data_IF_742993220105
#
_entry.id   IF_742993220105
#
_cell.length_a   1.000
_cell.length_b   1.000
_cell.length_c   1.000
_cell.angle_alpha   90.00
_cell.angle_beta   90.00
_cell.angle_gamma   90.00
#
_symmetry.space_group_name_H-M   'P 1'
#
loop_
_entity.id
_entity.type
_entity.pdbx_description
1 polymer ?
#
# COMPACT_ATOMS: atom_id res chain seq x y z
N UNK A 1 -3.40 5.53 7.73
CA UNK A 1 -2.91 5.41 8.71
C UNK A 1 -2.20 6.34 9.28
N UNK A 2 -2.69 7.87 10.41
CA UNK A 2 -1.82 8.41 10.89
C UNK A 2 -0.37 8.90 10.62
N UNK A 3 -0.46 9.59 10.48
CA UNK A 3 1.23 9.99 10.67
C UNK A 3 1.38 11.74 11.66
N UNK A 4 2.80 11.39 11.79
CA UNK A 4 3.22 12.80 12.11
C UNK A 4 3.71 13.86 11.74
N UNK A 5 4.15 13.94 9.99
CA UNK A 5 4.40 14.25 9.64
C UNK A 5 3.35 15.69 9.13
N UNK A 6 4.43 16.86 8.73
CA UNK A 6 3.05 17.92 8.23
C UNK A 6 3.10 17.87 6.89
N UNK A 7 2.36 18.19 6.15
CA UNK A 7 2.00 18.26 4.76
C UNK A 7 3.03 19.32 4.43
N UNK A 8 4.11 18.90 3.20
CA UNK A 8 5.06 19.50 3.02
C UNK A 8 4.69 20.89 1.85
N UNK A 9 3.59 20.87 1.41
CA UNK A 9 3.17 21.84 0.30
C UNK A 9 1.79 22.90 1.37
N UNK A 10 0.88 22.35 1.78
CA UNK A 10 -0.24 23.39 2.65
C UNK A 10 0.70 23.96 3.99
N UNK A 11 1.50 22.86 4.65
CA UNK A 11 1.84 22.79 5.74
C UNK A 11 0.64 22.79 7.12
N UNK A 12 -0.40 22.72 6.68
CA UNK A 12 -2.17 22.76 7.68
C UNK A 12 -2.50 21.98 8.00
N UNK A 13 -2.13 20.28 7.71
CA UNK A 13 -2.43 19.22 8.63
C UNK A 13 -1.05 18.12 8.35
N UNK A 14 -0.99 17.06 9.01
CA UNK A 14 -0.63 15.91 9.20
C UNK A 14 -1.13 15.29 8.26
N UNK A 15 0.25 14.31 7.33
CA UNK A 15 -0.51 13.55 5.81
C UNK A 15 -0.91 11.94 6.52
N UNK A 16 -1.67 11.37 6.00
CA UNK A 16 -1.72 9.98 6.27
C UNK A 16 -1.60 9.23 5.34
N UNK A 17 -1.23 7.85 5.86
CA UNK A 17 -0.75 7.20 4.84
C UNK A 17 -1.85 5.65 3.92
N UNK A 18 -2.09 5.76 2.62
CA UNK A 18 -2.83 4.97 1.97
C UNK A 18 -2.43 3.79 1.78
N UNK A 19 -2.45 3.01 1.42
CA UNK A 19 -2.45 1.59 1.06
C UNK A 19 -3.19 0.99 0.18
N UNK A 20 -2.52 1.01 -0.95
CA UNK A 20 -3.38 -0.09 -2.54
C UNK A 20 -2.33 -1.03 -2.75
N UNK A 21 -3.23 -2.13 -2.96
CA UNK A 21 -2.87 -3.44 -3.15
C UNK A 21 -2.98 -3.90 -4.34
N UNK A 22 -2.07 -4.48 -5.35
CA UNK A 22 -2.47 -4.74 -6.70
C UNK A 22 -2.18 -6.47 -6.63
N UNK A 23 -2.90 -7.48 -7.49
CA UNK A 23 -2.37 -8.29 -7.81
C UNK A 23 -3.74 -9.45 -8.26
N UNK A 24 -3.54 -10.93 -7.97
CA UNK A 24 -4.35 -11.74 -8.63
C UNK A 24 -5.60 -11.50 -7.95
N UNK A 25 -7.22 -11.60 -8.47
CA UNK A 25 -8.11 -11.62 -8.52
C UNK A 25 -8.92 -10.11 -7.12
N UNK A 26 -8.15 -9.63 -7.32
CA UNK A 26 -8.73 -7.89 -6.90
C UNK A 26 -8.93 -6.84 -8.32
N UNK A 27 -9.45 -5.93 -7.93
CA UNK A 27 -10.16 -5.20 -9.23
C UNK A 27 -8.97 -4.65 -9.73
N UNK A 28 -9.40 -4.04 -11.19
CA UNK A 28 -8.00 -3.11 -12.17
C UNK A 28 -7.70 -2.05 -11.27
N UNK A 29 -8.50 -1.34 -10.83
CA UNK A 29 -7.52 -0.38 -9.98
C UNK A 29 -7.33 -0.39 -8.68
N UNK A 30 -6.77 -2.01 -8.35
CA UNK A 30 -6.18 -2.32 -7.03
C UNK A 30 -7.01 -2.07 -5.62
N UNK A 31 -7.08 -2.48 -5.00
CA UNK A 31 -7.75 -2.44 -3.42
C UNK A 31 -6.98 -1.27 -2.54
N UNK A 32 -7.59 -0.57 -1.97
CA UNK A 32 -7.29 0.38 -0.72
C UNK A 32 -7.59 -0.58 0.23
N UNK A 33 -6.76 -0.25 1.34
CA UNK A 33 -6.75 -1.42 2.46
C UNK A 33 -7.16 -0.10 3.43
N UNK A 34 -7.40 -0.29 4.74
CA UNK A 34 -7.87 0.36 5.77
C UNK A 34 -7.76 -0.23 6.88
N UNK A 35 -7.12 -1.47 6.78
CA UNK A 35 -6.92 -2.41 8.20
C UNK A 35 -5.62 -2.42 8.33
N UNK A 36 -4.57 -3.47 8.78
CA UNK A 36 -3.72 -4.21 9.00
C UNK A 36 -4.29 -5.21 8.90
N UNK A 37 -5.48 -6.02 9.43
CA UNK A 37 -6.09 -7.35 9.41
C UNK A 37 -6.49 -7.54 7.93
N UNK A 38 -6.92 -6.33 7.18
CA UNK A 38 -7.32 -6.46 5.61
C UNK A 38 -5.92 -7.14 5.10
N UNK A 39 -4.77 -6.66 5.36
CA UNK A 39 -3.71 -6.66 4.50
C UNK A 39 -2.84 -7.84 5.13
N UNK A 40 -3.20 -8.47 5.78
CA UNK A 40 -2.49 -9.77 6.13
C UNK A 40 -3.22 -10.69 5.95
N UNK A 41 -4.91 -10.60 5.59
CA UNK A 41 -5.69 -11.45 4.79
C UNK A 41 -5.30 -11.30 3.45
N UNK A 42 -4.75 -10.55 2.51
CA UNK A 42 -4.59 -10.56 1.66
C UNK A 42 -3.13 -11.21 1.59
N UNK A 43 -1.90 -10.95 2.46
CA UNK A 43 -0.73 -11.81 2.81
C UNK A 43 -1.11 -12.92 2.61
N UNK A 44 -1.85 -13.83 2.81
CA UNK A 44 -2.12 -15.06 3.07
C UNK A 44 -2.71 -15.73 1.44
N UNK A 45 -3.29 -15.35 0.94
CA UNK A 45 -3.58 -15.08 -0.65
C UNK A 45 -2.73 -15.88 -1.52
N UNK A 46 -3.44 -17.48 -2.27
CA UNK A 46 -2.10 -17.49 -3.30
C UNK A 46 -2.02 -16.34 -4.11
N UNK A 47 -0.78 -16.44 -4.35
CA UNK A 47 -0.47 -14.98 -6.00
C UNK A 47 0.58 -14.15 -5.45
N UNK A 48 1.59 -13.35 -6.22
CA UNK A 48 1.99 -12.58 -5.88
C UNK A 48 1.33 -10.83 -5.97
N UNK A 49 1.52 -10.35 -4.70
CA UNK A 49 0.69 -8.62 -4.46
C UNK A 49 1.39 -7.78 -4.46
N UNK A 50 1.60 -6.60 -4.93
CA UNK A 50 2.29 -5.64 -4.67
C UNK A 50 1.87 -4.38 -4.09
N UNK A 51 2.20 -3.93 -2.90
CA UNK A 51 1.56 -2.92 -1.99
C UNK A 51 2.65 -1.83 -2.23
N UNK A 52 1.80 -0.35 -2.39
CA UNK A 52 1.67 0.97 -2.61
C UNK A 52 1.43 1.41 -1.68
N UNK A 53 2.90 2.54 -0.42
CA UNK A 53 1.82 3.24 0.54
C UNK A 53 2.51 5.21 -0.08
N UNK A 54 1.25 5.50 0.00
CA UNK A 54 1.02 7.04 -0.78
C UNK A 54 1.14 7.37 0.90
N UNK A 55 1.72 8.60 0.98
CA UNK A 55 1.43 9.79 1.76
C UNK A 55 -0.01 10.82 1.26
N UNK A 56 -0.81 10.69 2.13
CA UNK A 56 -1.34 11.94 1.30
C UNK A 56 -2.40 13.24 2.41
N UNK A 57 -2.20 14.17 1.28
CA UNK A 57 -2.25 15.33 2.44
C UNK A 57 -4.08 15.32 2.33
N UNK A 58 -4.91 15.54 3.27
CA UNK A 58 -6.27 15.42 3.20
C UNK A 58 -7.10 16.77 2.36
N UNK A 59 -6.13 17.73 3.15
CA UNK A 59 -6.63 19.53 2.57
C UNK A 59 -6.10 19.95 1.15
N UNK A 60 -4.96 19.30 0.85
CA UNK A 60 -4.56 19.97 -0.73
C UNK A 60 -4.34 18.95 -1.19
N UNK A 61 -4.99 17.51 -0.79
CA UNK A 61 -4.75 16.62 -2.17
C UNK A 61 -3.40 16.40 -2.40
N UNK A 62 -1.87 17.10 -1.89
CA UNK A 62 -0.64 16.70 -2.82
C UNK A 62 -0.79 14.71 -1.99
N UNK A 63 -0.05 14.36 -2.57
CA UNK A 63 0.46 12.46 -2.59
C UNK A 63 2.09 12.66 -2.77
N UNK A 64 2.77 11.43 -2.34
CA UNK A 64 3.81 10.90 -2.40
C UNK A 64 3.54 9.25 -2.23
N UNK A 65 4.55 8.53 -3.19
CA UNK A 65 5.25 7.17 -3.09
C UNK A 65 5.92 6.74 -2.09
N UNK A 66 5.86 6.85 -0.78
CA UNK A 66 6.48 6.39 0.24
C UNK A 66 7.38 5.40 0.47
N UNK A 67 6.55 4.32 0.28
CA UNK A 67 7.21 2.87 -0.32
C UNK A 67 6.47 1.81 -1.39
N UNK A 68 7.02 0.92 -1.56
CA UNK A 68 6.47 -0.12 -2.17
C UNK A 68 7.08 -1.64 -1.51
N UNK A 69 6.38 -2.68 -1.59
CA UNK A 69 6.81 -3.98 -1.12
C UNK A 69 6.12 -5.09 -1.64
N UNK A 70 6.31 -6.45 -1.56
CA UNK A 70 5.23 -7.71 -2.05
C UNK A 70 5.10 -8.11 -0.86
N UNK A 71 3.16 -8.60 -1.03
CA UNK A 71 3.01 -8.86 0.43
C UNK A 71 2.63 -11.09 0.67
N UNK A 72 3.40 -11.60 -0.77
CA UNK A 72 3.59 -12.79 -0.65
C UNK A 72 4.46 -12.99 -2.03
N UNK A 73 5.99 -12.94 -2.02
CA UNK A 73 6.90 -13.13 -3.19
C UNK A 73 6.35 -14.75 -2.95
N UNK A 74 6.14 -14.95 -4.27
CA UNK A 74 5.62 -16.04 -4.33
C UNK A 74 7.08 -16.97 -4.67
N UNK A 75 7.13 -18.17 -3.52
CA UNK A 75 8.31 -18.26 -2.74
C UNK A 75 9.06 -18.94 -4.19
N UNK A 76 10.33 -18.64 -4.07
CA UNK A 76 11.15 -18.60 -5.90
C UNK A 76 11.26 -19.72 -6.14
N UNK A 77 10.53 -20.23 -7.41
CA UNK A 77 10.11 -21.05 -8.15
C UNK A 77 11.54 -21.75 -7.56
N UNK A 78 11.68 -23.21 -7.29
CA UNK A 78 13.47 -23.21 -6.78
C UNK A 78 14.03 -23.34 -8.44
N UNK A 79 14.82 -22.92 -8.84
CA UNK A 79 14.97 -23.14 -10.39
C UNK A 79 15.52 -24.51 -10.38
N UNK A 80 14.46 -25.25 -11.05
CA UNK A 80 14.33 -26.68 -11.32
C UNK A 80 15.52 -26.62 -11.99
N UNK A 81 16.96 -27.23 -11.99
CA UNK A 81 18.21 -27.50 -12.28
C UNK A 81 17.61 -28.58 -12.73
#
# INVERSE_FOLDING_TARGET
>A
EPTKLDCPVCEQTKVVLVSYVFGPRLPAFGRCITSKKELQAIAKRSGSFSCYVVEVCPECSWNHLARTFVLNPAKARAASR
#
